data_IF_457183702361
#
_entry.id   IF_457183702361
#
_cell.length_a   1.000
_cell.length_b   1.000
_cell.length_c   1.000
_cell.angle_alpha   90.00
_cell.angle_beta   90.00
_cell.angle_gamma   90.00
#
_symmetry.space_group_name_H-M   'P 1'
#
loop_
_entity.id
_entity.type
_entity.pdbx_description
1 polymer ?
#
# COMPACT_ATOMS: atom_id res chain seq x y z
N UNK A 1 34.90 13.65 -18.83
CA UNK A 1 33.62 13.65 -18.61
C UNK A 1 34.19 14.77 -16.82
N UNK A 2 33.54 16.23 -17.81
CA UNK A 2 34.21 16.86 -16.35
C UNK A 2 33.24 17.07 -14.84
N UNK A 3 34.07 16.98 -13.76
CA UNK A 3 33.39 16.62 -12.39
C UNK A 3 31.95 17.67 -12.25
N UNK A 4 32.12 18.80 -12.82
CA UNK A 4 30.27 19.36 -12.91
C UNK A 4 29.55 18.52 -13.40
N UNK A 5 29.72 17.71 -14.65
CA UNK A 5 28.48 17.46 -15.18
C UNK A 5 28.30 15.84 -15.06
N UNK A 6 28.97 14.90 -14.07
CA UNK A 6 28.93 14.12 -12.59
C UNK A 6 28.15 14.12 -11.90
N UNK A 7 28.49 15.13 -11.14
CA UNK A 7 27.34 15.90 -9.82
C UNK A 7 25.89 16.21 -10.28
N UNK A 8 25.81 16.98 -12.13
CA UNK A 8 24.50 16.90 -12.83
C UNK A 8 23.93 15.66 -12.41
N UNK A 9 24.31 14.61 -13.22
CA UNK A 9 23.67 13.35 -13.51
C UNK A 9 23.51 12.68 -11.74
N UNK A 10 24.37 12.70 -11.07
CA UNK A 10 24.60 12.46 -9.64
C UNK A 10 23.24 12.76 -8.82
N UNK A 11 22.83 14.20 -8.82
CA UNK A 11 21.89 14.92 -8.62
C UNK A 11 20.66 14.13 -8.78
N UNK A 12 20.70 14.16 -10.33
CA UNK A 12 19.23 13.54 -11.04
C UNK A 12 19.04 12.30 -10.76
N UNK A 13 19.64 11.55 -10.38
CA UNK A 13 19.44 10.14 -10.40
C UNK A 13 19.12 10.19 -9.06
N UNK A 14 19.60 10.95 -7.83
CA UNK A 14 19.19 10.94 -6.45
C UNK A 14 17.89 11.63 -6.26
N UNK A 15 17.30 12.40 -7.03
CA UNK A 15 16.04 13.53 -6.87
C UNK A 15 15.03 12.21 -7.93
N UNK A 16 15.31 11.26 -8.54
CA UNK A 16 14.60 10.17 -9.29
C UNK A 16 14.27 9.04 -8.35
N UNK A 17 15.34 8.64 -7.28
CA UNK A 17 15.19 7.42 -6.19
C UNK A 17 13.77 8.55 -5.38
N UNK A 18 14.38 9.85 -5.03
CA UNK A 18 13.69 10.00 -4.12
C UNK A 18 12.22 10.36 -4.47
N UNK A 19 11.82 10.74 -5.80
CA UNK A 19 10.66 10.63 -6.38
C UNK A 19 9.91 9.10 -6.48
N UNK A 20 10.76 7.85 -6.29
CA UNK A 20 10.10 7.09 -6.15
C UNK A 20 10.06 6.35 -5.07
N UNK A 21 10.85 6.61 -4.36
CA UNK A 21 10.67 6.13 -2.16
C UNK A 21 9.23 6.76 -1.70
N UNK A 22 9.22 8.30 -2.43
CA UNK A 22 7.95 9.16 -2.00
C UNK A 22 6.70 8.39 -2.59
N UNK A 23 7.07 7.89 -4.30
CA UNK A 23 6.10 7.20 -4.66
C UNK A 23 5.80 6.00 -3.85
N UNK A 24 6.72 5.28 -3.96
CA UNK A 24 5.97 4.06 -2.59
C UNK A 24 5.09 4.21 -1.96
N UNK A 25 6.08 5.02 -1.07
CA UNK A 25 5.06 5.25 0.20
C UNK A 25 3.78 5.92 0.12
N UNK A 26 3.12 6.71 -0.87
CA UNK A 26 2.18 7.22 -1.01
C UNK A 26 1.44 6.12 -1.23
N UNK A 27 1.87 4.93 -2.65
CA UNK A 27 1.32 4.02 -2.76
C UNK A 27 1.03 3.33 -1.71
N UNK A 28 1.86 2.64 -1.31
CA UNK A 28 1.71 2.20 0.13
C UNK A 28 0.39 2.45 1.12
N UNK A 29 0.20 4.02 1.61
CA UNK A 29 -0.78 4.57 1.63
C UNK A 29 -2.07 4.59 1.84
N UNK A 30 -2.00 4.82 0.25
CA UNK A 30 -3.09 5.07 -0.26
C UNK A 30 -3.87 3.79 -1.17
N UNK A 31 -2.94 2.63 -1.07
CA UNK A 31 -3.72 1.10 -1.36
C UNK A 31 -3.91 0.72 -0.16
N UNK A 32 -3.36 0.91 1.13
CA UNK A 32 -3.72 -0.03 2.19
C UNK A 32 -4.63 0.99 2.60
N UNK A 33 -4.98 2.01 2.17
CA UNK A 33 -6.28 2.70 2.36
C UNK A 33 -7.73 2.31 1.94
N UNK A 34 -7.10 2.12 0.26
CA UNK A 34 -8.34 1.28 -0.62
C UNK A 34 -8.55 -0.07 0.02
N UNK A 35 -7.80 -0.64 0.04
CA UNK A 35 -7.91 -2.08 0.14
C UNK A 35 -8.49 -2.36 1.66
N UNK A 36 -8.13 -1.52 2.45
CA UNK A 36 -9.32 -1.61 4.04
C UNK A 36 -11.04 -1.33 3.57
N UNK A 37 -10.87 0.17 2.80
CA UNK A 37 -12.36 0.16 2.42
C UNK A 37 -13.17 -0.85 1.50
N UNK A 38 -12.34 -1.59 0.45
CA UNK A 38 -12.62 -2.52 -0.11
C UNK A 38 -13.21 -4.09 1.03
N UNK A 39 -12.09 -4.45 1.52
CA UNK A 39 -12.70 -5.12 2.43
C UNK A 39 -13.43 -5.29 3.80
N UNK A 40 -13.92 -3.93 3.87
CA UNK A 40 -14.83 -3.08 4.85
C UNK A 40 -16.15 -3.43 3.88
N UNK A 41 -15.96 -2.77 2.87
CA UNK A 41 -17.35 -3.18 2.31
C UNK A 41 -18.37 -4.69 1.89
N UNK A 42 -19.20 -4.55 2.07
CA UNK A 42 -20.24 -5.42 2.36
C UNK A 42 -20.77 -5.91 0.61
N UNK A 43 -20.39 -6.88 0.18
CA UNK A 43 -21.14 -7.20 -1.04
C UNK A 43 -22.77 -7.76 -1.18
N UNK A 44 -23.42 -7.10 -1.60
CA UNK A 44 -24.55 -6.71 -1.79
C UNK A 44 -25.40 -5.80 -0.51
N UNK A 45 -25.02 -4.72 0.00
CA UNK A 45 -25.17 -3.99 0.71
C UNK A 45 -26.39 -4.61 2.25
N UNK A 46 -26.42 -6.29 2.43
CA UNK A 46 -26.70 -7.18 3.39
C UNK A 46 -25.13 -7.85 4.52
N UNK A 47 -24.74 -7.13 5.34
CA UNK A 47 -23.64 -7.50 6.34
C UNK A 47 -24.56 -9.01 7.10
N UNK A 48 -24.73 -9.80 6.57
CA UNK A 48 -25.17 -10.72 7.47
C UNK A 48 -24.00 -11.37 8.40
N UNK A 49 -23.68 -10.33 8.95
CA UNK A 49 -22.32 -10.51 10.25
C UNK A 49 -20.84 -11.74 9.76
N UNK A 50 -20.96 -11.24 8.33
CA UNK A 50 -19.80 -11.73 7.38
C UNK A 50 -19.47 -10.96 6.31
N UNK A 51 -17.85 -10.50 6.26
CA UNK A 51 -17.38 -10.22 5.42
C UNK A 51 -17.25 -11.10 4.03
N UNK A 52 -17.31 -10.65 2.67
CA UNK A 52 -17.25 -11.28 1.24
C UNK A 52 -16.09 -12.12 1.70
N UNK A 53 -14.82 -11.91 2.26
CA UNK A 53 -13.62 -12.51 2.48
C UNK A 53 -13.33 -13.41 3.06
N UNK A 54 -14.51 -13.38 4.29
CA UNK A 54 -14.54 -14.61 5.10
C UNK A 54 -15.34 -15.95 5.34
N UNK A 55 -15.93 -16.11 3.60
CA UNK A 55 -16.46 -17.04 3.22
C UNK A 55 -15.11 -18.09 2.90
N UNK A 56 -14.10 -17.44 2.49
CA UNK A 56 -13.26 -17.57 2.19
C UNK A 56 -11.79 -18.40 3.40
N UNK A 57 -11.82 -19.63 3.42
CA UNK A 57 -10.69 -20.06 4.74
C UNK A 57 -9.29 -18.98 4.98
N UNK A 58 -8.50 -19.77 3.50
CA UNK A 58 -7.55 -19.05 3.43
C UNK A 58 -7.15 -17.33 3.02
N UNK A 59 -7.97 -16.89 2.52
CA UNK A 59 -8.19 -15.29 2.40
C UNK A 59 -8.40 -14.76 3.53
N UNK A 60 -9.28 -16.00 4.68
CA UNK A 60 -9.23 -15.03 6.27
C UNK A 60 -8.20 -14.67 6.79
N UNK A 61 -7.03 -15.31 6.84
CA UNK A 61 -5.95 -15.62 7.63
C UNK A 61 -4.80 -14.27 6.77
N UNK A 62 -4.82 -14.50 5.72
CA UNK A 62 -4.26 -13.42 4.81
C UNK A 62 -4.78 -11.86 5.03
N UNK A 63 -6.43 -11.84 5.10
CA UNK A 63 -7.05 -10.11 5.08
C UNK A 63 -6.77 -9.78 6.62
N UNK A 64 -6.48 -10.83 7.24
CA UNK A 64 -6.13 -10.49 9.03
C UNK A 64 -5.15 -10.34 9.39
N UNK A 65 -3.89 -10.94 9.03
CA UNK A 65 -2.68 -10.49 8.87
C UNK A 65 -2.76 -9.25 8.36
N UNK A 66 -2.87 -8.53 7.24
CA UNK A 66 -2.75 -7.68 6.75
C UNK A 66 -3.33 -6.48 7.31
N UNK A 67 -4.66 -6.39 7.98
CA UNK A 67 -5.44 -5.67 9.11
C UNK A 67 -4.49 -5.37 10.05
N UNK A 68 -4.03 -6.51 10.51
CA UNK A 68 -2.80 -6.06 12.10
C UNK A 68 -1.62 -5.78 11.36
N UNK A 69 -0.97 -6.00 10.47
CA UNK A 69 0.04 -5.28 10.17
C UNK A 69 -0.06 -3.40 10.12
N UNK A 70 -1.08 -3.26 9.20
CA UNK A 70 -1.87 -1.79 8.84
C UNK A 70 -2.46 -1.27 9.83
N UNK A 71 -2.59 -1.70 11.31
CA UNK A 71 -3.16 -1.02 12.43
C UNK A 71 -2.27 -1.03 13.18
N UNK A 72 -0.96 -1.84 13.01
CA UNK A 72 0.45 -1.62 14.15
C UNK A 72 1.14 -0.43 13.68
N UNK A 73 1.02 0.32 12.53
CA UNK A 73 1.69 1.54 12.02
C UNK A 73 1.02 2.96 12.44
N UNK A 74 0.07 2.82 13.23
CA UNK A 74 -0.07 4.04 13.72
C UNK A 74 0.42 4.82 15.26
#
# INVERSE_FOLDING_TARGET
MSHIGLLKVASALLFLALICNLAQKLFERYIAFYLRQWLMNCSGGECNNLRWWQRFPPLEKLVWSFLDSTEGED
#
